data_IF_319043110334
#
_entry.id   IF_319043110334
#
_cell.length_a   1.000
_cell.length_b   1.000
_cell.length_c   1.000
_cell.angle_alpha   90.00
_cell.angle_beta   90.00
_cell.angle_gamma   90.00
#
_symmetry.space_group_name_H-M   'P 1'
#
loop_
_entity.id
_entity.type
_entity.pdbx_description
1 polymer ?
#
# COMPACT_ATOMS: atom_id res chain seq x y z
N UNK A 1 4.75 -2.94 4.55
CA UNK A 1 3.74 -3.74 3.42
C UNK A 1 3.26 -4.70 4.46
N UNK A 2 2.05 -4.47 5.04
CA UNK A 2 1.66 -5.59 6.19
C UNK A 2 0.74 -5.99 5.47
N UNK A 3 0.13 -7.37 6.15
CA UNK A 3 -0.66 -8.37 5.57
C UNK A 3 -1.94 -8.15 5.28
N UNK A 4 -2.61 -7.00 5.67
CA UNK A 4 -3.43 -6.45 5.48
C UNK A 4 -3.76 -5.23 5.36
N UNK A 5 -4.46 -4.67 4.17
CA UNK A 5 -4.84 -3.01 3.81
C UNK A 5 -6.03 -2.90 4.22
N UNK A 6 -5.79 -2.47 5.74
CA UNK A 6 -8.01 -2.31 6.23
C UNK A 6 -8.39 -1.48 5.53
N UNK A 7 -8.25 -0.31 4.34
CA UNK A 7 -9.04 0.80 3.60
C UNK A 7 -9.13 0.14 2.36
N UNK A 8 -9.25 -1.47 1.89
CA UNK A 8 -9.39 -2.17 1.32
C UNK A 8 -10.01 -3.89 1.43
N UNK A 9 -9.95 -4.28 2.52
CA UNK A 9 -9.82 -5.38 3.49
C UNK A 9 -9.30 -6.65 2.29
N UNK A 10 -8.05 -6.17 1.66
CA UNK A 10 -7.10 -7.09 0.62
C UNK A 10 -6.72 -7.90 0.93
N UNK A 11 -6.33 -8.68 1.44
CA UNK A 11 -5.20 -9.59 2.49
C UNK A 11 -3.99 -9.85 0.65
N UNK A 12 -2.79 -9.28 1.13
CA UNK A 12 -1.69 -9.45 0.20
C UNK A 12 -2.05 -8.72 -1.14
N UNK A 13 -2.57 -8.11 -1.47
CA UNK A 13 -2.20 -7.01 -2.37
C UNK A 13 -1.51 -5.89 -3.37
N UNK A 14 -0.87 -5.43 -2.11
CA UNK A 14 -0.11 -4.73 -1.74
C UNK A 14 1.02 -5.35 -2.63
N UNK A 15 1.69 -6.93 -2.43
CA UNK A 15 2.62 -7.09 -2.70
C UNK A 15 2.80 -7.30 -4.78
N UNK A 16 1.58 -7.05 -5.24
CA UNK A 16 1.61 -7.50 -6.54
C UNK A 16 2.28 -5.88 -7.38
N UNK A 17 3.27 -6.01 -8.52
CA UNK A 17 3.01 -5.18 -9.07
C UNK A 17 2.62 -4.18 -9.91
N UNK A 18 2.42 -3.05 -9.80
CA UNK A 18 1.41 -1.95 -10.74
C UNK A 18 0.12 -2.31 -11.49
N UNK A 19 0.18 -2.96 -12.30
CA UNK A 19 -0.30 -3.32 -13.60
C UNK A 19 -1.47 -5.00 -12.52
N UNK A 20 -1.11 -5.89 -12.28
CA UNK A 20 -1.57 -6.64 -11.93
C UNK A 20 -2.13 -6.45 -10.23
N UNK A 21 -1.93 -5.93 -9.49
CA UNK A 21 -2.30 -4.78 -8.28
C UNK A 21 -3.52 -4.12 -8.78
N UNK A 22 -3.67 -3.44 -9.58
CA UNK A 22 -4.97 -2.04 -10.74
C UNK A 22 -5.97 -3.31 -10.77
N UNK A 23 -5.63 -4.87 -11.31
CA UNK A 23 -6.50 -6.01 -11.51
C UNK A 23 -7.10 -6.58 -10.51
N UNK A 24 -6.24 -6.70 -9.69
CA UNK A 24 -6.61 -7.64 -8.27
C UNK A 24 -7.43 -6.64 -7.69
N UNK A 25 -7.29 -5.31 -7.21
CA UNK A 25 -7.65 -4.42 -6.50
C UNK A 25 -9.36 -4.05 -7.28
N UNK A 26 -9.30 -4.25 -8.42
CA UNK A 26 -11.15 -4.17 -8.76
C UNK A 26 -11.59 -5.22 -8.70
N UNK A 27 -10.86 -6.34 -8.81
CA UNK A 27 -11.53 -8.12 -8.83
C UNK A 27 -11.74 -8.58 -7.29
N UNK A 28 -10.52 -8.58 -6.15
CA UNK A 28 -10.56 -8.94 -4.81
C UNK A 28 -11.05 -7.96 -4.53
N UNK A 29 -11.27 -6.52 -4.08
CA UNK A 29 -11.77 -5.94 -3.03
C UNK A 29 -12.71 -5.93 -3.27
N UNK A 30 -13.22 -6.26 -1.98
CA UNK A 30 -14.29 -6.30 -1.03
C UNK A 30 -14.79 -4.92 -0.86
N UNK A 31 -14.16 -3.97 -1.25
CA UNK A 31 -14.69 -2.59 -1.57
C UNK A 31 -15.10 -2.45 -2.90
N UNK A 32 -14.77 -2.77 -3.57
CA UNK A 32 -15.20 -2.76 -4.86
C UNK A 32 -16.49 -3.48 -6.01
N UNK A 33 -16.48 -4.25 -4.87
CA UNK A 33 -17.86 -5.88 -4.64
C UNK A 33 -18.41 -4.47 -4.04
N UNK A 34 -18.59 -4.36 -2.73
CA UNK A 34 -19.66 -3.49 -1.84
C UNK A 34 -20.06 -1.96 -2.48
N UNK A 35 -19.10 -1.27 -2.79
CA UNK A 35 -19.53 0.05 -3.14
C UNK A 35 -19.70 -0.26 -4.96
N UNK A 36 -19.53 -0.94 -5.68
CA UNK A 36 -20.06 -1.32 -7.53
C UNK A 36 -18.68 0.34 -7.67
N UNK A 37 -17.66 0.20 -7.29
CA UNK A 37 -16.78 0.92 -8.15
C UNK A 37 -16.49 1.28 -9.26
N UNK A 38 -16.36 1.68 -10.33
CA UNK A 38 -16.12 1.40 -11.41
C UNK A 38 -14.80 1.68 -11.68
N UNK A 39 -13.71 0.70 -12.31
CA UNK A 39 -12.80 0.73 -12.55
C UNK A 39 -11.23 1.95 -13.00
N UNK A 40 -11.88 2.67 -12.92
CA UNK A 40 -11.21 4.15 -12.89
C UNK A 40 -11.23 4.65 -11.69
N UNK A 41 -12.49 4.74 -10.51
CA UNK A 41 -12.21 5.03 -9.50
C UNK A 41 -10.95 4.12 -8.31
N UNK A 42 -11.43 2.68 -8.88
CA UNK A 42 -10.60 1.65 -8.32
C UNK A 42 -8.85 2.05 -8.52
N UNK A 43 -9.01 2.10 -9.70
CA UNK A 43 -7.54 2.86 -10.33
C UNK A 43 -7.21 3.82 -9.55
N UNK A 44 -7.64 5.05 -9.38
CA UNK A 44 -7.55 5.97 -8.59
C UNK A 44 -7.20 5.68 -6.53
N UNK A 45 -7.98 5.22 -6.07
CA UNK A 45 -7.96 4.75 -5.19
C UNK A 45 -6.53 4.09 -4.77
N UNK A 46 -5.78 2.97 -5.74
CA UNK A 46 -4.95 2.21 -5.64
C UNK A 46 -3.62 3.27 -5.57
N UNK A 47 -3.59 4.46 -6.77
CA UNK A 47 -3.27 5.31 -6.85
C UNK A 47 -2.61 6.38 -5.91
N UNK A 48 -3.93 6.70 -5.23
CA UNK A 48 -3.77 7.47 -3.97
C UNK A 48 -3.31 6.71 -2.68
N UNK A 49 -3.59 5.03 -2.50
CA UNK A 49 -3.61 4.70 -1.27
C UNK A 49 -1.66 4.32 -1.32
N UNK A 50 -1.17 4.52 -2.29
CA UNK A 50 0.44 3.58 -2.68
C UNK A 50 1.15 4.28 -1.48
N UNK A 51 1.09 3.57 -0.40
CA UNK A 51 2.57 3.82 0.82
C UNK A 51 4.18 3.64 -0.28
N UNK A 52 4.61 5.00 0.45
CA UNK A 52 6.12 4.83 0.12
C UNK A 52 7.00 4.11 0.45
N UNK A 53 7.72 3.86 -0.52
CA UNK A 53 9.01 2.74 0.21
C UNK A 53 10.03 3.52 0.62
N UNK A 54 11.10 2.70 1.75
CA UNK A 54 11.90 2.90 2.59
C UNK A 54 12.88 3.63 1.40
N UNK A 55 13.43 3.87 0.19
CA UNK A 55 14.29 4.25 -0.34
C UNK A 55 13.59 5.63 -1.05
N UNK A 56 11.98 5.87 -0.78
CA UNK A 56 11.94 7.17 -1.04
C UNK A 56 11.42 7.92 0.14
N UNK A 57 11.26 7.25 1.70
CA UNK A 57 11.15 7.79 2.36
C UNK A 57 13.05 8.60 3.12
N UNK A 58 13.83 8.13 2.38
CA UNK A 58 15.39 8.22 2.59
C UNK A 58 15.41 9.47 1.74
N UNK A 59 15.00 9.78 0.88
CA UNK A 59 14.71 10.53 -0.23
C UNK A 59 13.91 12.05 -0.06
N UNK A 60 12.91 11.85 1.23
CA UNK A 60 12.15 12.70 1.20
C UNK A 60 12.78 13.50 2.78
N UNK A 61 13.59 12.15 3.27
CA UNK A 61 13.93 12.79 4.76
C UNK A 61 15.28 12.50 4.68
N UNK A 62 15.96 13.25 4.07
CA UNK A 62 17.76 13.15 4.15
C UNK A 62 18.43 13.02 5.38
N UNK A 63 18.16 13.67 6.29
CA UNK A 63 18.84 14.12 7.92
C UNK A 63 18.09 13.87 8.71
N UNK A 64 17.28 12.22 8.17
CA UNK A 64 16.54 11.86 9.31
C UNK A 64 17.14 10.59 9.61
N UNK A 65 16.57 9.50 10.77
CA UNK A 65 16.84 8.20 10.92
C UNK A 65 15.87 7.58 10.10
N UNK A 66 15.88 6.90 9.25
CA UNK A 66 14.83 6.05 9.11
C UNK A 66 14.64 4.84 9.77
N UNK A 67 13.80 4.59 10.85
CA UNK A 67 13.48 3.31 11.26
C UNK A 67 12.73 2.31 10.62
N UNK A 68 12.56 1.34 10.45
CA UNK A 68 11.65 -0.01 10.03
C UNK A 68 11.04 -0.70 11.38
N UNK A 69 10.24 -0.64 11.52
CA UNK A 69 9.10 -1.60 12.04
C UNK A 69 8.89 -2.83 11.82
N UNK A 70 9.44 -3.77 12.21
CA UNK A 70 8.61 -5.53 11.45
C UNK A 70 8.04 -5.70 12.47
N UNK A 71 7.38 -6.51 11.79
CA UNK A 71 6.20 -7.76 12.23
C UNK A 71 6.31 -8.58 11.05
N UNK A 72 6.37 -9.85 12.12
CA UNK A 72 6.81 -11.67 11.38
C UNK A 72 7.56 -11.13 10.36
N UNK A 73 8.79 -11.06 10.60
CA UNK A 73 9.91 -10.24 9.39
C UNK A 73 9.98 -9.14 8.63
N UNK A 74 8.25 -8.78 8.24
CA UNK A 74 7.96 -7.61 7.19
C UNK A 74 7.79 -6.35 7.91
N UNK A 75 8.26 -5.86 6.99
CA UNK A 75 8.53 -3.92 7.02
C UNK A 75 6.92 -3.43 7.69
N UNK A 76 6.88 -3.20 8.58
CA UNK A 76 5.25 -2.80 9.17
C UNK A 76 5.34 -1.64 9.11
N UNK A 77 6.12 -0.66 9.20
CA UNK A 77 6.05 0.68 9.24
C UNK A 77 7.65 1.23 8.34
N UNK A 78 7.84 2.29 8.47
CA UNK A 78 8.84 3.29 8.14
C UNK A 78 8.49 4.20 8.64
N UNK A 79 9.60 5.02 9.91
CA UNK A 79 9.51 6.35 10.96
C UNK A 79 10.68 7.08 10.73
N UNK A 80 10.44 8.33 10.11
CA UNK A 80 11.51 9.12 10.18
C UNK A 80 11.55 9.59 11.76
N UNK A 81 12.96 9.46 12.32
CA UNK A 81 13.43 10.22 13.84
C UNK A 81 14.55 11.05 13.34
N UNK A 82 14.39 12.44 14.21
CA UNK A 82 15.20 13.74 14.45
C UNK A 82 15.46 13.87 15.73
#
# INVERSE_FOLDING_TARGET
EFFVEPHFLTIFVHWLPTGPRKWAMHWLSFWSWFWHASREESEALVDEIRLLSKREMEELFPDCRIVTERFLLMPKSYIAVR
#
